data_IF_466933998854
#
_entry.id   IF_466933998854
#
_cell.length_a   1.000
_cell.length_b   1.000
_cell.length_c   1.000
_cell.angle_alpha   90.00
_cell.angle_beta   90.00
_cell.angle_gamma   90.00
#
_symmetry.space_group_name_H-M   'P 1'
#
loop_
_entity.id
_entity.type
_entity.pdbx_description
1 polymer ?
#
# COMPACT_ATOMS: atom_id res chain seq x y z
N UNK A 1 -5.71 57.63 38.48
CA UNK A 1 -5.63 56.04 37.64
C UNK A 1 -4.73 55.71 37.12
N UNK A 2 -4.11 54.19 37.17
CA UNK A 2 -2.83 53.97 37.64
C UNK A 2 -1.51 53.82 36.49
N UNK A 3 -0.45 53.57 36.88
CA UNK A 3 0.56 53.64 36.03
C UNK A 3 0.87 52.21 35.37
N UNK A 4 1.33 51.74 34.08
CA UNK A 4 1.93 50.75 33.61
C UNK A 4 3.27 51.29 32.34
N UNK A 5 4.32 51.56 32.98
CA UNK A 5 5.38 50.29 33.14
C UNK A 5 5.54 49.32 31.70
N UNK A 6 6.81 49.95 30.92
CA UNK A 6 7.23 49.07 29.79
C UNK A 6 7.81 47.42 30.14
N UNK A 7 8.08 46.99 29.14
CA UNK A 7 9.23 46.32 28.91
C UNK A 7 9.19 45.82 27.65
N UNK A 8 9.85 45.92 26.63
CA UNK A 8 11.20 45.69 26.32
C UNK A 8 11.73 43.98 26.47
N UNK A 9 11.96 43.18 24.91
CA UNK A 9 13.02 42.44 24.62
C UNK A 9 12.84 42.06 23.24
N UNK A 10 13.77 41.80 22.71
CA UNK A 10 14.60 41.36 21.03
C UNK A 10 13.75 39.85 20.76
N UNK A 11 14.27 39.68 19.82
CA UNK A 11 14.24 38.44 19.22
C UNK A 11 15.22 37.29 19.47
N UNK A 12 15.17 36.35 19.84
CA UNK A 12 16.24 35.54 19.91
C UNK A 12 16.22 34.10 18.64
N UNK A 13 17.65 34.06 18.49
CA UNK A 13 18.38 33.50 17.54
C UNK A 13 17.98 31.69 16.75
N UNK A 14 18.03 31.91 15.86
CA UNK A 14 18.58 31.01 14.80
C UNK A 14 19.24 29.18 15.84
N UNK A 15 17.93 28.64 15.22
CA UNK A 15 18.48 26.89 15.74
C UNK A 15 18.69 26.09 14.28
N UNK A 16 19.46 25.70 14.01
CA UNK A 16 19.76 24.62 12.96
C UNK A 16 18.89 23.39 12.56
N UNK A 17 18.25 23.47 11.74
CA UNK A 17 17.64 21.97 11.56
C UNK A 17 18.35 20.59 11.80
N UNK A 18 18.11 19.60 12.15
CA UNK A 18 18.70 18.35 12.09
C UNK A 18 18.43 17.77 10.43
N UNK A 19 19.32 18.04 9.82
CA UNK A 19 19.51 16.27 8.70
C UNK A 19 19.37 15.22 9.29
N UNK A 20 18.24 14.58 9.01
CA UNK A 20 17.86 12.92 9.34
C UNK A 20 16.65 12.70 9.45
N UNK A 21 15.58 12.86 8.42
CA UNK A 21 13.87 12.43 9.01
C UNK A 21 14.23 10.65 8.79
N UNK A 22 13.14 10.07 9.77
CA UNK A 22 12.73 8.88 9.05
C UNK A 22 12.48 8.65 7.70
N UNK A 23 13.75 7.10 7.09
CA UNK A 23 12.99 6.64 5.98
C UNK A 23 11.76 6.10 6.54
N UNK A 24 10.56 7.36 5.44
CA UNK A 24 9.19 6.53 6.10
C UNK A 24 9.09 4.99 5.22
N UNK A 25 8.07 4.32 5.39
CA UNK A 25 7.73 2.95 5.12
C UNK A 25 7.18 3.46 3.70
N UNK A 26 6.55 4.75 3.59
CA UNK A 26 5.90 4.61 2.49
C UNK A 26 6.55 4.20 1.17
N UNK A 27 7.57 4.72 0.66
CA UNK A 27 8.17 4.19 -0.33
C UNK A 27 7.90 2.89 -1.10
N UNK A 28 8.10 1.94 -0.30
CA UNK A 28 7.66 0.33 -0.36
C UNK A 28 6.12 0.18 -0.47
N UNK A 29 5.38 0.62 0.46
CA UNK A 29 4.00 0.29 0.50
C UNK A 29 3.34 1.30 -0.77
N UNK A 30 3.81 2.22 -1.45
CA UNK A 30 3.31 2.93 -2.26
C UNK A 30 3.51 3.18 -3.75
N UNK A 31 5.30 1.90 -3.84
CA UNK A 31 5.53 1.26 -4.83
C UNK A 31 4.97 -0.27 -5.17
N UNK A 32 4.88 -0.73 -3.88
CA UNK A 32 3.76 -2.51 -3.98
C UNK A 32 2.42 -2.08 -4.32
N UNK A 33 1.56 -0.76 -3.69
CA UNK A 33 0.39 -0.22 -3.98
C UNK A 33 0.30 -0.13 -5.61
N UNK A 34 1.04 0.38 -6.33
CA UNK A 34 1.24 1.36 -7.55
C UNK A 34 1.26 -0.23 -8.21
N UNK A 35 2.01 -1.18 -8.42
CA UNK A 35 2.45 -2.19 -8.81
C UNK A 35 1.17 -2.86 -9.02
N UNK A 36 0.59 -3.31 -7.38
CA UNK A 36 -1.00 -3.97 -7.59
C UNK A 36 -2.04 -3.72 -8.67
N UNK A 37 -1.65 -2.14 -8.52
CA UNK A 37 -2.99 -1.81 -9.09
C UNK A 37 -2.57 -1.95 -10.32
N UNK A 38 -1.57 -1.69 -11.40
CA UNK A 38 -1.39 -2.28 -12.46
C UNK A 38 -1.21 -3.45 -12.97
N UNK A 39 -1.24 -4.30 -12.08
CA UNK A 39 -1.17 -5.57 -12.02
C UNK A 39 -2.90 -6.16 -12.62
N UNK A 40 -3.02 -5.90 -11.60
CA UNK A 40 -5.02 -5.94 -11.87
C UNK A 40 -5.74 -6.16 -12.86
N UNK A 41 -6.13 -7.68 -13.31
CA UNK A 41 -6.98 -7.74 -14.68
C UNK A 41 -8.31 -8.79 -14.73
N UNK A 42 -8.86 -9.40 -15.62
CA UNK A 42 -9.77 -10.15 -15.32
C UNK A 42 -9.36 -11.39 -15.01
N UNK A 43 -7.81 -12.12 -15.26
CA UNK A 43 -7.23 -13.32 -15.37
C UNK A 43 -6.73 -13.47 -13.67
N UNK A 44 -6.65 -12.41 -13.13
CA UNK A 44 -6.55 -12.39 -11.46
C UNK A 44 -7.88 -12.03 -10.73
N UNK A 45 -8.82 -11.81 -10.97
CA UNK A 45 -10.08 -11.46 -10.78
C UNK A 45 -10.73 -12.97 -10.46
N UNK A 46 -11.57 -12.58 -9.37
CA UNK A 46 -12.46 -13.87 -8.78
C UNK A 46 -13.86 -13.63 -9.37
N UNK A 47 -14.21 -12.38 -9.62
CA UNK A 47 -15.42 -12.11 -10.79
C UNK A 47 -15.32 -11.65 -11.97
N UNK A 48 -16.05 -12.97 -12.40
CA UNK A 48 -16.20 -12.81 -13.85
C UNK A 48 -16.97 -11.53 -15.09
N UNK A 49 -17.19 -11.03 -14.41
CA UNK A 49 -17.96 -9.53 -15.08
C UNK A 49 -16.82 -8.04 -14.11
N UNK A 50 -15.41 -9.17 -14.37
CA UNK A 50 -14.28 -7.41 -14.16
C UNK A 50 -14.37 -6.92 -14.87
N UNK A 51 -14.06 -5.39 -14.57
CA UNK A 51 -13.89 -4.56 -15.44
C UNK A 51 -13.01 -3.61 -15.22
N UNK A 52 -12.07 -2.50 -15.79
CA UNK A 52 -11.06 -2.01 -15.82
C UNK A 52 -11.31 -1.04 -15.04
N UNK A 53 -12.92 -0.14 -14.79
CA UNK A 53 -13.93 0.88 -14.48
C UNK A 53 -13.45 0.59 -12.68
N UNK A 54 -13.93 -0.75 -12.45
CA UNK A 54 -13.35 -1.03 -10.34
C UNK A 54 -12.08 -2.21 -10.74
N UNK A 55 -11.21 -2.05 -10.96
CA UNK A 55 -10.18 -3.26 -11.11
C UNK A 55 -9.71 -3.96 -9.94
N UNK A 56 -10.07 -3.22 -8.97
CA UNK A 56 -10.12 -4.18 -7.34
C UNK A 56 -11.09 -5.04 -7.32
N UNK A 57 -12.04 -5.22 -8.09
CA UNK A 57 -13.44 -6.28 -8.09
C UNK A 57 -12.98 -7.56 -8.02
N UNK A 58 -13.04 -8.42 -6.94
CA UNK A 58 -12.37 -9.49 -7.44
C UNK A 58 -11.30 -9.98 -6.76
N UNK A 59 -10.01 -9.10 -7.05
CA UNK A 59 -8.90 -8.96 -6.84
C UNK A 59 -8.40 -9.19 -5.02
N UNK A 60 -9.38 -9.57 -3.95
CA UNK A 60 -9.20 -9.10 -2.61
C UNK A 60 -8.49 -10.71 -2.36
N UNK A 61 -8.55 -11.48 -2.37
CA UNK A 61 -7.83 -12.78 -1.47
C UNK A 61 -6.39 -12.81 -1.98
N UNK A 62 -6.22 -12.27 -3.51
CA UNK A 62 -5.16 -12.35 -4.40
C UNK A 62 -3.94 -11.66 -3.89
N UNK A 63 -4.93 -9.94 -4.11
CA UNK A 63 -3.91 -9.02 -3.36
C UNK A 63 -3.22 -9.18 -2.10
N UNK A 64 -4.46 -9.55 -0.68
CA UNK A 64 -4.07 -9.89 0.66
C UNK A 64 -3.25 -10.70 0.74
N UNK A 65 -2.53 -12.05 -0.22
CA UNK A 65 -1.69 -12.83 -0.17
C UNK A 65 -0.17 -12.02 -0.56
N UNK A 66 -0.36 -11.21 -1.17
CA UNK A 66 1.04 -10.43 -2.35
C UNK A 66 1.03 -9.77 -1.40
N UNK A 67 0.54 -8.67 -0.26
CA UNK A 67 0.40 -7.70 0.48
C UNK A 67 1.32 -8.61 1.75
N UNK A 68 0.89 -10.01 2.07
CA UNK A 68 1.19 -10.65 3.19
C UNK A 68 2.86 -11.05 2.93
N UNK A 69 3.04 -11.56 1.52
CA UNK A 69 4.10 -11.64 1.72
C UNK A 69 5.41 -10.22 1.38
N UNK A 70 4.51 -9.77 0.91
CA UNK A 70 5.76 -8.06 0.96
C UNK A 70 5.93 -7.15 2.11
N UNK A 71 4.75 -7.33 3.68
CA UNK A 71 4.57 -6.64 4.23
C UNK A 71 4.63 -7.98 5.65
N UNK A 72 4.31 -8.66 5.47
CA UNK A 72 3.23 -9.68 6.95
C UNK A 72 2.02 -9.55 6.90
N UNK A 73 1.96 -9.90 8.54
CA UNK A 73 0.97 -9.46 9.15
C UNK A 73 -0.08 -10.59 8.83
N UNK A 74 -1.39 -10.82 9.17
CA UNK A 74 -2.61 -11.52 9.46
C UNK A 74 -3.45 -11.31 8.09
N UNK A 75 -3.59 -12.27 7.40
CA UNK A 75 -5.21 -12.42 6.39
C UNK A 75 -6.06 -12.23 7.73
N UNK A 76 -6.77 -11.28 7.66
CA UNK A 76 -8.17 -10.75 8.06
C UNK A 76 -9.64 -11.47 6.62
N UNK A 77 -10.63 -12.02 7.24
CA UNK A 77 -11.99 -12.28 6.47
C UNK A 77 -12.88 -11.54 7.02
N UNK A 78 -13.93 -10.51 6.32
CA UNK A 78 -14.90 -10.09 6.67
C UNK A 78 -16.23 -11.35 5.28
N UNK A 79 -17.27 -10.69 5.62
CA UNK A 79 -18.30 -10.79 4.60
C UNK A 79 -18.93 -9.23 4.73
N UNK A 80 -19.36 -9.00 3.38
CA UNK A 80 -19.44 -7.70 3.17
C UNK A 80 -20.35 -7.57 2.02
N UNK A 81 -21.88 -7.22 2.17
CA UNK A 81 -22.56 -7.36 1.34
C UNK A 81 -22.61 -8.87 0.94
N UNK A 82 -22.98 -9.64 1.64
CA UNK A 82 -23.25 -11.25 1.55
C UNK A 82 -21.81 -12.10 0.72
N UNK A 83 -20.86 -11.18 0.20
CA UNK A 83 -19.39 -11.00 -0.40
C UNK A 83 -18.61 -11.99 0.53
N UNK A 84 -17.95 -12.74 0.33
CA UNK A 84 -16.90 -12.82 1.35
C UNK A 84 -15.53 -12.18 1.05
N UNK A 85 -14.99 -11.20 1.73
CA UNK A 85 -13.57 -10.46 1.65
C UNK A 85 -12.27 -10.41 2.56
N UNK A 86 -11.57 -10.40 1.74
CA UNK A 86 -9.82 -10.69 2.60
C UNK A 86 -8.98 -9.04 2.22
N UNK A 87 -8.44 -8.95 3.66
CA UNK A 87 -7.33 -8.00 3.57
C UNK A 87 -6.48 -8.42 4.86
N UNK A 88 -5.65 -7.50 5.00
CA UNK A 88 -4.37 -7.80 5.83
C UNK A 88 -4.39 -6.55 7.22
N UNK A 89 -4.13 -7.80 8.38
CA UNK A 89 -4.09 -6.80 9.72
C UNK A 89 -2.57 -6.76 9.63
N UNK A 90 -1.58 -6.00 9.71
CA UNK A 90 -0.12 -5.50 9.66
C UNK A 90 0.51 -5.75 11.28
N UNK A 91 1.55 -6.36 11.04
CA UNK A 91 2.29 -6.37 12.74
C UNK A 91 2.40 -5.19 13.58
N UNK A 92 1.93 -4.05 13.01
CA UNK A 92 1.46 -2.82 14.10
C UNK A 92 0.04 -3.04 14.52
N UNK A 93 -0.77 -3.45 14.07
CA UNK A 93 -2.36 -3.65 13.86
C UNK A 93 -2.88 -2.43 13.49
N UNK A 94 -2.27 -2.12 12.16
CA UNK A 94 -3.05 -1.32 10.88
C UNK A 94 -3.49 -1.86 10.27
N UNK A 95 -4.76 -2.04 9.62
CA UNK A 95 -5.67 -2.49 8.54
C UNK A 95 -4.93 -2.12 7.47
N UNK A 96 -4.77 -3.08 6.61
CA UNK A 96 -5.00 -2.58 5.05
C UNK A 96 -5.71 -3.11 4.17
N UNK A 97 -6.23 -2.40 3.73
CA UNK A 97 -7.22 -3.09 2.51
C UNK A 97 -7.64 -2.20 1.16
N UNK A 98 -6.37 -2.83 0.44
CA UNK A 98 -6.28 -2.20 -1.06
C UNK A 98 -7.60 -2.55 -2.16
N UNK A 99 -8.40 -3.36 -1.49
CA UNK A 99 -9.39 -3.84 -2.51
C UNK A 99 -11.22 -3.08 -1.84
N UNK A 100 -10.88 -2.39 -0.97
CA UNK A 100 -12.25 -1.97 -0.36
C UNK A 100 -13.63 -0.85 -1.35
N UNK A 101 -12.55 -0.47 -2.19
CA UNK A 101 -13.35 0.18 -3.08
C UNK A 101 -14.44 -0.57 -4.20
N UNK A 102 -13.89 -1.90 -3.88
CA UNK A 102 -15.00 -2.58 -4.54
C UNK A 102 -16.23 -2.79 -4.67
N UNK A 103 -16.49 -2.39 -3.11
CA UNK A 103 -18.18 -2.57 -2.29
C UNK A 103 -18.55 -0.69 -2.47
N UNK A 104 -19.70 -0.09 -2.81
CA UNK A 104 -20.23 0.79 -2.67
C UNK A 104 -20.34 1.43 -1.11
N UNK A 105 -20.91 0.22 -0.38
CA UNK A 105 -21.00 0.41 0.90
C UNK A 105 -20.48 -0.63 1.78
N UNK A 106 -19.71 0.10 2.88
CA UNK A 106 -18.36 -0.62 3.59
C UNK A 106 -19.39 -1.08 5.22
N UNK A 107 -20.08 -2.17 4.88
CA UNK A 107 -20.78 -2.94 6.42
C UNK A 107 -20.21 -3.91 6.39
N UNK A 108 -19.05 -4.07 6.58
CA UNK A 108 -18.56 -5.58 6.97
C UNK A 108 -18.84 -6.50 8.32
N UNK A 109 -19.29 -8.00 8.56
CA UNK A 109 -19.26 -8.72 9.92
C UNK A 109 -17.96 -8.58 10.49
N UNK A 110 -18.51 -9.08 11.96
CA UNK A 110 -16.70 -9.21 12.57
C UNK A 110 -15.68 -9.68 11.86
N UNK A 111 -14.52 -9.28 11.76
CA UNK A 111 -13.14 -10.16 11.17
C UNK A 111 -13.18 -11.85 11.86
N UNK A 112 -12.79 -12.52 10.70
CA UNK A 112 -12.18 -13.99 11.17
C UNK A 112 -10.70 -14.07 10.55
N UNK A 113 -9.65 -14.24 11.00
CA UNK A 113 -8.43 -14.64 10.87
C UNK A 113 -7.87 -16.06 10.18
N UNK A 114 -7.23 -15.80 9.02
CA UNK A 114 -7.14 -17.42 8.13
C UNK A 114 -5.47 -16.84 8.03
N UNK A 115 -5.59 -18.82 7.92
CA UNK A 115 -4.44 -19.15 7.53
C UNK A 115 -4.06 -19.09 6.03
N UNK A 116 -3.11 -18.88 5.71
CA UNK A 116 -2.80 -19.09 4.15
C UNK A 116 -2.52 -19.91 3.69
N UNK A 117 -2.45 -21.61 4.01
CA UNK A 117 -2.84 -22.03 3.57
C UNK A 117 -4.16 -22.49 3.41
N UNK A 118 -5.09 -22.05 4.30
CA UNK A 118 -6.29 -22.20 4.17
C UNK A 118 -6.67 -21.69 2.71
N UNK A 119 -6.68 -20.23 2.64
CA UNK A 119 -6.70 -19.43 1.16
C UNK A 119 -6.24 -19.86 -0.11
N UNK A 120 -4.65 -20.52 0.09
CA UNK A 120 -3.94 -21.22 -0.91
C UNK A 120 -4.60 -22.70 -0.80
N UNK A 121 -5.77 -23.00 -0.01
CA UNK A 121 -6.21 -24.33 -0.46
C UNK A 121 -7.12 -24.74 -1.59
N UNK A 122 -7.73 -23.62 -2.12
CA UNK A 122 -8.75 -23.75 -3.75
C UNK A 122 -7.72 -23.01 -4.30
N UNK A 123 -7.57 -23.97 -5.34
CA UNK A 123 -6.54 -24.03 -6.79
C UNK A 123 -7.05 -23.01 -7.31
N UNK A 124 -8.35 -22.18 -7.91
CA UNK A 124 -8.33 -21.51 -8.46
C UNK A 124 -7.94 -19.83 -7.75
N UNK A 125 -7.90 -19.64 -6.78
CA UNK A 125 -6.90 -18.41 -5.81
C UNK A 125 -5.88 -18.32 -6.21
N UNK A 126 -5.08 -19.75 -5.93
CA UNK A 126 -3.64 -20.15 -5.73
C UNK A 126 -3.18 -19.82 -7.31
N UNK A 127 -3.99 -20.24 -8.23
CA UNK A 127 -3.30 -20.11 -9.60
C UNK A 127 -3.28 -18.32 -10.42
N UNK A 128 -4.70 -17.35 -9.93
CA UNK A 128 -4.89 -16.12 -9.97
C UNK A 128 -3.48 -15.59 -9.07
N UNK A 129 -3.56 -16.02 -7.80
CA UNK A 129 -2.42 -15.64 -6.93
C UNK A 129 -1.05 -15.34 -7.17
N UNK A 130 -0.42 -16.73 -8.29
CA UNK A 130 0.74 -16.80 -8.69
C UNK A 130 0.83 -15.63 -9.98
N UNK A 131 -0.21 -15.87 -10.57
CA UNK A 131 -0.06 -15.04 -11.67
C UNK A 131 0.12 -13.20 -11.52
N UNK A 132 -1.04 -12.90 -10.69
CA UNK A 132 -0.41 -11.58 -9.66
C UNK A 132 0.59 -11.54 -9.35
N UNK A 133 1.14 -12.04 -8.38
CA UNK A 133 2.56 -11.94 -7.92
C UNK A 133 3.59 -11.56 -8.94
N UNK A 134 3.51 -12.88 -9.87
CA UNK A 134 4.28 -12.54 -11.27
C UNK A 134 4.60 -11.14 -11.79
N UNK A 135 3.51 -10.60 -12.01
CA UNK A 135 3.17 -9.36 -12.41
C UNK A 135 3.57 -7.98 -11.46
N UNK A 136 3.31 -8.15 -10.35
CA UNK A 136 3.95 -7.43 -8.77
C UNK A 136 5.34 -7.44 -9.49
N UNK A 137 6.07 -8.48 -9.03
CA UNK A 137 7.47 -8.64 -9.24
C UNK A 137 8.27 -8.12 -10.83
N UNK A 138 7.22 -8.16 -12.14
CA UNK A 138 8.01 -6.99 -12.83
C UNK A 138 7.41 -5.60 -12.79
N UNK A 139 7.00 -5.22 -12.47
CA UNK A 139 6.56 -4.06 -12.35
C UNK A 139 7.37 -3.37 -11.65
N UNK A 140 7.88 -3.99 -10.64
CA UNK A 140 8.82 -3.58 -9.30
C UNK A 140 10.54 -3.53 -9.56
N UNK A 141 10.67 -4.21 -10.58
CA UNK A 141 12.09 -4.61 -11.49
C UNK A 141 11.53 -3.21 -12.41
N UNK A 142 11.38 -2.92 -12.63
CA UNK A 142 10.81 -2.03 -13.87
C UNK A 142 11.13 -0.22 -13.35
N UNK A 143 10.63 -0.33 -12.44
CA UNK A 143 10.68 1.28 -11.77
C UNK A 143 11.41 0.93 -10.28
N UNK A 144 12.67 0.58 -10.72
CA UNK A 144 14.00 1.30 -9.41
C UNK A 144 13.55 2.30 -9.09
N UNK A 145 13.15 2.41 -7.84
CA UNK A 145 13.30 4.00 -7.30
C UNK A 145 14.50 4.08 -6.80
N UNK A 146 15.35 4.72 -7.91
CA UNK A 146 16.96 5.23 -7.72
C UNK A 146 17.18 6.57 -7.88
N UNK A 147 17.94 7.13 -7.57
CA UNK A 147 18.26 9.02 -7.97
C UNK A 147 18.85 8.82 -9.39
N UNK A 148 17.76 10.13 -9.61
CA UNK A 148 18.34 10.08 -11.01
C UNK A 148 19.65 11.04 -10.71
N UNK A 149 20.46 10.64 -10.49
CA UNK A 149 22.20 11.32 -10.93
C UNK A 149 21.82 11.69 -12.69
N UNK A 150 21.60 13.53 -12.84
CA UNK A 150 21.63 13.50 -13.85
C UNK A 150 22.99 13.86 -14.08
N UNK A 151 23.93 13.26 -14.89
CA UNK A 151 25.42 13.92 -14.92
C UNK A 151 25.67 15.24 -15.36
N UNK A 152 26.25 15.90 -14.52
CA UNK A 152 27.03 16.89 -14.15
C UNK A 152 28.14 17.18 -15.35
N UNK A 153 27.35 17.96 -16.29
CA UNK A 153 28.32 18.25 -17.88
C UNK A 153 29.80 18.99 -17.24
N UNK A 154 30.60 18.84 -17.20
CA UNK A 154 31.78 19.41 -17.33
C UNK A 154 32.10 20.44 -17.50
N UNK A 155 32.42 21.85 -17.62
CA UNK A 155 33.01 22.64 -18.23
C UNK A 155 34.10 22.28 -19.05
N UNK A 156 34.49 22.34 -20.28
CA UNK A 156 35.49 22.03 -20.73
C UNK A 156 36.58 23.77 -20.23
N UNK A 157 37.29 23.64 -20.36
CA UNK A 157 38.28 24.54 -20.08
C UNK A 157 39.38 24.42 -20.83
N UNK A 158 40.36 25.75 -20.97
CA UNK A 158 40.36 26.96 -21.64
C UNK A 158 40.78 26.62 -23.15
#
# INVERSE_FOLDING_TARGET
MLRERQLSRSPAAHLNQPEGGPICPTSKLSALTRALCESWNADTSAYPRWSPHTPSRGQCAVTALVVQDALGGDLERVTVDGQSHYYNRLLDGTELDLTRDQFAVWAPTTPETRTREYVLSYAPTTSRYELLKARVAEHTRTHPSGPHTVPFLEPMMP
#
